data_IF_835899105083
#
_entry.id   IF_835899105083
#
_cell.length_a   1.000
_cell.length_b   1.000
_cell.length_c   1.000
_cell.angle_alpha   90.00
_cell.angle_beta   90.00
_cell.angle_gamma   90.00
#
_symmetry.space_group_name_H-M   'P 1'
#
loop_
_entity.id
_entity.type
_entity.pdbx_description
1 polymer ?
#
# COMPACT_ATOMS: atom_id res chain seq x y z
N UNK A 1 16.52 12.50 4.29
CA UNK A 1 17.38 12.95 3.12
C UNK A 1 17.99 13.86 3.12
N UNK A 2 16.77 15.41 3.46
CA UNK A 2 17.98 16.61 3.10
C UNK A 2 19.23 17.10 3.79
N UNK A 3 19.07 16.02 5.51
CA UNK A 3 20.66 16.13 5.81
C UNK A 3 21.84 15.49 5.16
N UNK A 4 21.84 14.65 4.14
CA UNK A 4 22.86 13.65 3.52
C UNK A 4 23.24 15.09 2.15
N UNK A 5 24.78 14.78 2.12
CA UNK A 5 25.50 15.93 1.56
C UNK A 5 24.97 15.96 -0.05
N UNK A 6 24.65 16.72 -0.80
CA UNK A 6 23.70 16.74 -1.71
C UNK A 6 24.76 16.67 -3.23
N UNK A 7 25.92 16.29 -3.24
CA UNK A 7 27.00 15.89 -4.57
C UNK A 7 27.57 14.92 -4.29
N UNK A 8 26.77 13.67 -3.65
CA UNK A 8 27.62 12.38 -3.32
C UNK A 8 26.49 11.23 -3.59
N UNK A 9 25.48 11.61 -4.64
CA UNK A 9 24.37 10.65 -5.57
C UNK A 9 23.76 9.83 -3.88
N UNK A 10 24.29 10.04 -2.89
CA UNK A 10 23.88 9.55 -1.49
C UNK A 10 22.01 9.76 -1.59
N UNK A 11 21.68 11.08 -2.37
CA UNK A 11 19.97 11.25 -1.78
C UNK A 11 19.13 9.94 -2.88
N UNK A 12 20.07 10.27 -3.97
CA UNK A 12 18.86 9.10 -5.18
C UNK A 12 19.38 7.66 -4.58
N UNK A 13 20.45 7.46 -3.77
CA UNK A 13 20.62 6.43 -3.51
C UNK A 13 18.97 5.99 -2.36
N UNK A 14 19.17 6.29 -1.37
CA UNK A 14 18.27 6.80 -0.41
C UNK A 14 17.04 6.50 -0.87
N UNK A 15 16.52 7.17 -1.70
CA UNK A 15 15.24 7.39 -2.60
C UNK A 15 15.47 5.96 -2.89
N UNK A 16 16.10 5.32 -3.81
CA UNK A 16 16.15 3.96 -4.57
C UNK A 16 15.29 3.07 -3.31
N UNK A 17 16.54 3.23 -2.30
CA UNK A 17 16.28 2.35 -1.59
C UNK A 17 14.45 2.21 -0.26
N UNK A 18 14.36 3.62 -0.14
CA UNK A 18 12.92 4.11 -0.07
C UNK A 18 12.09 2.78 -0.78
N UNK A 19 12.00 3.17 -2.43
CA UNK A 19 11.23 2.98 -3.14
C UNK A 19 11.17 1.28 -3.07
N UNK A 20 12.61 0.84 -2.82
CA UNK A 20 12.65 -0.77 -2.44
C UNK A 20 11.64 -1.23 -1.33
N UNK A 21 11.97 -0.54 -0.46
CA UNK A 21 11.33 -0.86 1.35
C UNK A 21 9.71 -0.67 0.74
N UNK A 22 8.90 0.22 0.02
CA UNK A 22 7.76 0.32 -0.52
C UNK A 22 7.11 -0.90 -1.16
N UNK A 23 8.26 -1.03 -2.42
CA UNK A 23 7.27 -2.35 -3.30
C UNK A 23 7.69 -3.80 -1.65
N UNK A 24 8.46 -3.59 -1.42
CA UNK A 24 8.87 -4.95 -0.61
C UNK A 24 7.45 -5.11 0.33
N UNK A 25 6.64 -3.93 1.66
CA UNK A 25 5.68 -3.60 1.86
C UNK A 25 3.90 -4.21 0.54
N UNK A 26 4.17 -3.42 -0.42
CA UNK A 26 3.41 -4.03 -1.24
C UNK A 26 3.35 -5.66 -1.21
N UNK A 27 4.45 -6.08 -1.60
CA UNK A 27 4.69 -7.61 -2.06
C UNK A 27 4.34 -8.51 -0.61
N UNK A 28 4.69 -8.07 0.58
CA UNK A 28 4.04 -8.56 2.07
C UNK A 28 2.55 -8.46 2.38
N UNK A 29 1.68 -7.35 1.81
CA UNK A 29 0.55 -7.16 2.19
C UNK A 29 0.09 -7.96 0.98
N UNK A 30 0.30 -7.89 0.01
CA UNK A 30 -0.10 -9.01 -1.30
C UNK A 30 0.01 -10.59 -0.13
N UNK A 31 0.59 -11.31 -0.10
CA UNK A 31 0.98 -12.56 0.64
C UNK A 31 0.39 -12.50 1.65
N UNK A 32 0.00 -11.14 2.64
CA UNK A 32 -0.64 -12.04 3.64
C UNK A 32 -2.20 -11.65 3.40
N UNK A 33 -2.52 -11.28 2.18
CA UNK A 33 -4.10 -11.01 1.86
C UNK A 33 -4.00 -12.72 1.32
N UNK A 34 -3.40 -12.80 0.52
CA UNK A 34 -3.61 -14.35 0.07
C UNK A 34 -3.64 -15.63 0.77
N UNK A 35 -2.68 -15.48 1.98
CA UNK A 35 -2.18 -16.67 2.65
C UNK A 35 -3.77 -16.52 3.55
N UNK A 36 -4.18 -15.58 4.25
CA UNK A 36 -5.44 -15.38 5.62
C UNK A 36 -6.45 -15.64 4.07
N UNK A 37 -6.72 -15.53 3.11
CA UNK A 37 -7.44 -15.80 2.49
C UNK A 37 -7.54 -17.13 1.84
N UNK A 38 -6.52 -17.85 1.39
CA UNK A 38 -6.44 -19.77 0.97
C UNK A 38 -6.29 -18.86 -0.57
N UNK A 39 -5.50 -17.75 -1.29
CA UNK A 39 -5.80 -16.95 -2.60
C UNK A 39 -6.95 -16.56 -3.08
N UNK A 40 -7.55 -15.94 -2.14
CA UNK A 40 -9.26 -15.82 -2.54
C UNK A 40 -10.26 -16.35 -2.86
N UNK A 41 -9.99 -18.08 -2.19
CA UNK A 41 -10.92 -19.09 -1.88
C UNK A 41 -12.10 -18.95 -0.87
N UNK A 42 -11.59 -17.89 0.32
CA UNK A 42 -12.04 -17.45 1.40
C UNK A 42 -12.59 -15.92 1.61
N UNK A 43 -13.27 -15.09 2.29
CA UNK A 43 -13.51 -14.00 2.68
C UNK A 43 -12.37 -13.39 3.10
N UNK A 44 -11.83 -12.06 3.02
CA UNK A 44 -10.93 -11.61 3.85
C UNK A 44 -11.54 -10.83 4.81
N UNK A 45 -11.43 -11.10 6.06
CA UNK A 45 -11.95 -11.02 7.21
C UNK A 45 -11.19 -10.31 8.04
N UNK A 46 -10.10 -9.37 8.20
CA UNK A 46 -9.23 -8.38 8.97
C UNK A 46 -8.60 -7.26 8.45
N UNK A 47 -9.11 -6.44 8.51
CA UNK A 47 -8.18 -5.31 8.04
C UNK A 47 -7.29 -4.71 8.97
N UNK A 48 -8.31 -4.36 10.49
CA UNK A 48 -7.41 -4.49 11.82
C UNK A 48 -6.04 -4.78 11.62
N UNK A 49 -6.03 -6.59 11.82
CA UNK A 49 -5.23 -7.46 11.98
C UNK A 49 -3.79 -6.48 10.85
N UNK A 50 -4.32 -6.82 9.93
CA UNK A 50 -3.57 -6.32 8.31
C UNK A 50 -2.72 -5.30 8.75
N UNK A 51 -3.28 -4.10 9.73
CA UNK A 51 -2.58 -2.71 9.51
C UNK A 51 -1.98 -2.82 11.03
N UNK A 52 -2.18 -3.55 11.91
CA UNK A 52 -1.18 -3.97 12.92
C UNK A 52 -0.05 -4.82 12.55
N UNK A 53 -0.21 -6.07 11.95
CA UNK A 53 1.10 -7.00 11.87
C UNK A 53 1.99 -5.91 10.50
N UNK A 54 1.56 -5.63 10.15
CA UNK A 54 2.18 -4.59 8.74
C UNK A 54 2.74 -3.59 9.32
N UNK A 55 2.45 -3.10 10.33
CA UNK A 55 2.70 -1.42 10.68
C UNK A 55 2.05 -0.07 9.67
N UNK A 56 1.26 -0.68 9.58
CA UNK A 56 0.66 0.36 8.37
C UNK A 56 -1.34 0.71 8.96
N UNK A 57 -0.45 0.89 10.51
CA UNK A 57 -2.06 1.91 11.43
C UNK A 57 -2.29 3.29 10.41
N UNK A 58 -1.55 3.96 10.15
CA UNK A 58 -1.61 4.85 9.51
C UNK A 58 -2.33 5.17 8.42
N UNK A 59 -3.57 5.84 8.08
CA UNK A 59 -4.02 5.11 6.86
C UNK A 59 -3.70 6.35 5.67
N UNK A 60 -3.00 7.36 5.27
CA UNK A 60 -2.18 7.46 4.40
C UNK A 60 -1.05 6.31 4.03
N UNK A 61 -0.34 6.02 4.94
CA UNK A 61 0.85 4.86 4.80
C UNK A 61 0.58 3.49 4.18
N UNK A 62 -1.12 3.19 4.71
CA UNK A 62 -2.10 1.99 4.31
C UNK A 62 -2.20 2.68 2.89
N UNK A 63 -3.17 3.20 2.33
CA UNK A 63 -3.31 3.94 1.00
C UNK A 63 -2.00 3.82 0.35
N UNK A 64 -0.61 4.42 0.17
CA UNK A 64 0.47 4.42 -0.59
C UNK A 64 0.64 2.79 -0.93
N UNK A 65 0.79 1.84 0.39
CA UNK A 65 1.57 0.72 0.13
C UNK A 65 -0.19 -0.24 -0.69
N UNK A 66 -1.23 0.00 -0.43
CA UNK A 66 -2.49 -0.87 -1.21
C UNK A 66 -2.71 0.31 -2.65
N UNK A 67 -2.17 0.97 -2.86
CA UNK A 67 -1.68 1.38 -4.44
C UNK A 67 -1.09 1.17 -5.19
N UNK A 68 -0.30 0.66 -4.42
CA UNK A 68 1.35 -0.10 -4.71
C UNK A 68 1.18 -1.57 -5.30
N UNK A 69 0.35 -2.21 -4.12
CA UNK A 69 -0.48 -3.62 -4.04
C UNK A 69 -1.59 -3.73 -4.88
N UNK A 70 -2.33 -2.73 -5.60
CA UNK A 70 -3.79 -3.06 -6.52
C UNK A 70 -2.65 -3.11 -8.13
N UNK A 71 -1.47 -1.55 -8.31
CA UNK A 71 -1.09 -1.55 -9.46
C UNK A 71 -0.21 -3.04 -10.06
N UNK A 72 0.20 -3.69 -8.90
CA UNK A 72 1.57 -5.30 -8.92
C UNK A 72 -0.03 -6.17 -9.05
N UNK A 73 -0.57 -6.45 -8.12
CA UNK A 73 -1.91 -6.97 -8.57
C UNK A 73 -3.40 -6.47 -8.41
N UNK A 74 -3.88 -6.61 -9.42
CA UNK A 74 -5.18 -5.83 -9.58
C UNK A 74 -6.33 -6.47 -9.23
N UNK A 75 -7.44 -6.00 -8.52
CA UNK A 75 -8.62 -6.53 -7.62
C UNK A 75 -8.54 -6.28 -6.06
N UNK A 76 -7.50 -6.06 -5.30
CA UNK A 76 -7.01 -6.32 -4.07
C UNK A 76 -8.55 -5.32 -3.18
N UNK A 77 -8.06 -4.06 -4.18
CA UNK A 77 -8.76 -2.93 -3.64
C UNK A 77 -10.30 -3.26 -3.45
N UNK A 78 -10.98 -3.78 -4.41
CA UNK A 78 -12.31 -4.57 -4.56
C UNK A 78 -12.59 -5.70 -3.81
N UNK A 79 -11.83 -6.56 -3.56
CA UNK A 79 -11.69 -8.15 -3.13
C UNK A 79 -11.83 -7.36 -1.63
N UNK A 80 -11.11 -6.36 -0.42
CA UNK A 80 -11.44 -6.22 0.56
C UNK A 80 -11.78 -4.55 0.68
N UNK A 81 -12.69 -4.14 0.05
CA UNK A 81 -13.43 -2.94 0.34
C UNK A 81 -14.78 -3.10 -0.36
N UNK A 82 -14.83 -3.81 -1.16
CA UNK A 82 -15.88 -4.33 -1.55
C UNK A 82 -16.20 -2.95 -3.15
N UNK A 83 -15.14 -1.85 -3.38
CA UNK A 83 -15.24 -1.11 -4.12
C UNK A 83 -13.77 -0.89 -5.22
N UNK A 84 -14.10 -0.69 -6.30
CA UNK A 84 -12.98 -0.35 -7.18
C UNK A 84 -11.79 0.58 -6.73
N UNK A 85 -10.90 0.54 -6.89
CA UNK A 85 -9.69 1.85 -6.19
C UNK A 85 -10.03 3.04 -7.09
N UNK A 86 -10.15 3.10 -7.85
CA UNK A 86 -10.47 4.22 -8.74
C UNK A 86 -11.48 5.05 -9.06
N UNK A 87 -12.54 4.03 -8.02
CA UNK A 87 -13.73 5.10 -7.56
C UNK A 87 -13.63 6.05 -6.21
N UNK A 88 -12.99 4.84 -5.26
CA UNK A 88 -12.53 5.14 -3.93
C UNK A 88 -11.59 6.43 -4.13
N UNK A 89 -10.63 6.42 -4.61
CA UNK A 89 -9.38 7.63 -4.67
C UNK A 89 -10.31 9.15 -5.16
N UNK A 90 -10.95 8.92 -6.44
CA UNK A 90 -11.77 9.93 -6.89
C UNK A 90 -12.77 10.26 -6.17
N UNK A 91 -13.56 9.48 -5.32
CA UNK A 91 -14.35 10.22 -4.50
C UNK A 91 -13.28 11.04 -3.29
N UNK A 92 -12.28 10.33 -2.73
CA UNK A 92 -11.60 10.83 -1.89
C UNK A 92 -11.08 12.70 -2.60
N UNK A 93 -10.59 12.44 -4.09
CA UNK A 93 -9.64 13.77 -4.27
C UNK A 93 -11.10 14.82 -4.21
N UNK A 94 -11.87 14.41 -4.71
CA UNK A 94 -13.20 15.51 -5.26
C UNK A 94 -13.73 15.87 -3.69
N UNK A 95 -13.60 15.41 -2.65
CA UNK A 95 -14.03 15.65 -1.06
C UNK A 95 -12.72 16.85 -0.47
N UNK A 96 -11.50 16.86 -1.21
CA UNK A 96 -10.47 17.48 -0.76
C UNK A 96 -10.43 19.34 -1.51
N UNK A 97 -11.52 19.41 -2.69
CA UNK A 97 -11.81 19.99 -3.37
C UNK A 97 -13.01 21.63 -2.81
N UNK A 98 -13.55 21.24 -2.01
CA UNK A 98 -14.31 21.57 -1.35
C UNK A 98 -13.93 22.64 0.31
#
# INVERSE_FOLDING_TARGET
>A
VFQLKPNLSLRSTFLAQFLLILHRKALTLIKYIEDDTQKGKKVFKSLRSLKTDLDLTVEGDLNIIMALAEKIKPGLHSFIFGRPYHISVQERDMLMTF
#
